data_IF_114695193966
#
_entry.id   IF_114695193966
#
_cell.length_a   1.000
_cell.length_b   1.000
_cell.length_c   1.000
_cell.angle_alpha   90.00
_cell.angle_beta   90.00
_cell.angle_gamma   90.00
#
_symmetry.space_group_name_H-M   'P 1'
#
loop_
_entity.id
_entity.type
_entity.pdbx_description
1 polymer ?
#
# COMPACT_ATOMS: atom_id res chain seq x y z
N UNK A 1 12.33 -7.70 -16.64
CA UNK A 1 12.75 -6.44 -17.16
C UNK A 1 11.13 -6.34 -17.12
N UNK A 2 10.89 -5.61 -16.59
CA UNK A 2 9.41 -4.99 -16.25
C UNK A 2 9.28 -4.37 -16.90
N UNK A 3 7.99 -4.31 -17.78
CA UNK A 3 7.21 -3.41 -18.81
C UNK A 3 6.40 -3.54 -19.31
N UNK A 4 5.87 -1.86 -18.83
CA UNK A 4 4.08 -1.34 -19.33
C UNK A 4 3.80 -1.20 -20.68
N UNK A 5 2.60 -1.98 -21.51
CA UNK A 5 2.37 -1.16 -22.39
C UNK A 5 1.08 -0.49 -22.14
N UNK A 6 1.23 0.22 -23.34
CA UNK A 6 0.40 1.80 -23.09
C UNK A 6 -0.48 1.96 -24.23
N UNK A 7 -1.43 1.55 -24.15
CA UNK A 7 -3.12 2.16 -24.84
C UNK A 7 -3.19 3.13 -25.40
N UNK A 8 -3.96 3.54 -26.09
CA UNK A 8 -4.50 4.95 -26.24
C UNK A 8 -5.38 5.19 -25.45
N UNK A 9 -6.13 4.47 -24.68
CA UNK A 9 -7.39 4.81 -23.36
C UNK A 9 -6.29 4.79 -22.64
N UNK A 10 -5.03 4.32 -21.81
CA UNK A 10 -4.34 4.47 -20.53
C UNK A 10 -3.71 6.04 -21.08
N UNK A 11 -3.25 6.54 -22.12
CA UNK A 11 -2.83 7.79 -22.48
C UNK A 11 -3.51 8.92 -22.51
N UNK A 12 -5.18 8.51 -22.58
CA UNK A 12 -6.07 9.60 -22.94
C UNK A 12 -6.59 9.79 -21.23
N UNK A 13 -6.36 8.97 -20.30
CA UNK A 13 -6.36 9.09 -19.05
C UNK A 13 -5.41 9.57 -17.86
N UNK A 14 -4.16 9.44 -18.35
CA UNK A 14 -3.12 10.04 -18.08
C UNK A 14 -3.04 11.39 -18.10
N UNK A 15 -3.40 11.80 -19.61
CA UNK A 15 -3.68 12.69 -19.66
C UNK A 15 -4.83 13.72 -19.27
N UNK A 16 -5.82 13.23 -18.91
CA UNK A 16 -7.02 14.09 -18.26
C UNK A 16 -6.88 14.13 -16.76
N UNK A 17 -5.68 13.18 -16.09
CA UNK A 17 -5.52 13.11 -14.79
C UNK A 17 -4.52 14.91 -15.21
N UNK A 18 -3.18 14.58 -15.72
CA UNK A 18 -2.48 15.48 -15.57
C UNK A 18 -3.06 16.41 -16.03
N UNK A 19 -4.12 17.34 -16.97
CA UNK A 19 -4.86 18.96 -17.13
C UNK A 19 -5.48 18.72 -15.92
N UNK A 20 -5.99 17.90 -15.20
CA UNK A 20 -6.17 18.06 -13.39
C UNK A 20 -5.66 18.55 -12.33
N UNK A 21 -4.99 17.77 -12.81
CA UNK A 21 -3.38 17.92 -12.10
C UNK A 21 -2.69 19.05 -11.62
N UNK A 22 -2.46 20.10 -13.18
CA UNK A 22 -2.28 20.80 -13.41
C UNK A 22 -2.79 22.30 -13.66
N UNK A 23 -4.29 22.28 -13.35
CA UNK A 23 -5.36 23.16 -13.05
C UNK A 23 -5.29 23.15 -11.74
N UNK A 24 -5.40 22.33 -10.93
CA UNK A 24 -5.52 21.94 -9.48
C UNK A 24 -4.08 23.13 -8.83
N UNK A 25 -2.67 22.82 -9.86
CA UNK A 25 -1.40 22.75 -9.23
C UNK A 25 -1.52 24.36 -9.39
N UNK A 26 -1.84 25.54 -10.43
CA UNK A 26 -2.39 26.64 -10.41
C UNK A 26 -2.93 27.43 -9.40
N UNK A 27 -3.98 26.91 -8.82
CA UNK A 27 -4.43 27.83 -7.31
C UNK A 27 -3.76 27.83 -6.57
N UNK A 28 -3.80 29.45 -6.16
CA UNK A 28 -3.43 29.68 -4.75
C UNK A 28 -3.67 29.24 -3.67
N UNK A 29 -3.07 28.44 -2.57
CA UNK A 29 -3.72 27.76 -1.67
C UNK A 29 -3.19 28.49 -0.21
N UNK A 30 -3.45 29.28 0.64
CA UNK A 30 -2.81 29.40 2.08
C UNK A 30 -2.57 27.58 2.37
N UNK A 31 -1.20 27.61 3.25
CA UNK A 31 -0.54 26.26 4.15
C UNK A 31 -1.56 26.16 4.91
N UNK A 32 -2.30 26.63 5.84
CA UNK A 32 -3.43 26.11 6.60
C UNK A 32 -4.22 25.05 5.65
N UNK A 33 -4.92 25.77 4.74
CA UNK A 33 -5.87 24.70 3.62
C UNK A 33 -4.86 23.30 3.35
N UNK A 34 -3.82 23.69 2.83
CA UNK A 34 -3.33 22.99 1.90
C UNK A 34 -2.83 21.84 3.36
N UNK A 35 -2.30 21.53 4.11
CA UNK A 35 -2.11 21.04 5.22
C UNK A 35 -3.65 20.61 5.67
N UNK A 36 -5.10 21.12 6.01
CA UNK A 36 -5.62 20.50 6.13
C UNK A 36 -6.57 19.22 5.21
N UNK A 37 -6.61 19.76 4.06
CA UNK A 37 -6.50 18.94 2.95
C UNK A 37 -5.76 17.45 2.67
N UNK A 38 -4.44 17.82 3.32
CA UNK A 38 -4.00 16.83 3.18
C UNK A 38 -4.01 15.77 4.62
N UNK A 39 -4.06 16.22 5.45
CA UNK A 39 -4.30 15.05 6.79
C UNK A 39 -5.92 14.68 6.57
N UNK A 40 -6.75 15.50 5.97
CA UNK A 40 -8.16 14.59 5.88
C UNK A 40 -7.46 13.55 4.71
N UNK A 41 -7.03 13.51 3.67
CA UNK A 41 -6.72 12.87 2.78
C UNK A 41 -6.25 11.69 3.13
N UNK A 42 -5.20 11.75 4.01
CA UNK A 42 -4.61 10.55 4.71
C UNK A 42 -5.49 9.18 5.71
N UNK A 43 -6.49 10.48 6.18
CA UNK A 43 -7.36 9.98 6.98
C UNK A 43 -8.54 9.25 6.20
N UNK A 44 -8.87 9.61 4.96
CA UNK A 44 -9.55 9.08 4.44
C UNK A 44 -9.35 7.84 3.56
N UNK A 45 -8.26 8.17 3.23
CA UNK A 45 -7.33 6.97 2.26
C UNK A 45 -7.26 5.45 3.67
N UNK A 46 -6.77 6.39 4.96
CA UNK A 46 -6.16 4.98 5.93
C UNK A 46 -8.10 3.97 6.20
N UNK A 47 -9.13 5.49 6.26
CA UNK A 47 -10.19 4.57 6.41
C UNK A 47 -10.25 3.45 5.32
N UNK A 48 -10.50 4.02 4.07
CA UNK A 48 -10.99 2.85 3.15
C UNK A 48 -10.31 2.13 2.93
N UNK A 49 -8.63 2.64 2.88
CA UNK A 49 -7.97 0.94 2.81
C UNK A 49 -8.26 -0.20 3.78
N UNK A 50 -8.35 0.25 5.11
CA UNK A 50 -8.43 -0.72 6.01
C UNK A 50 -10.23 -0.99 5.60
N UNK A 51 -11.16 -0.33 5.27
CA UNK A 51 -12.48 -0.75 5.12
C UNK A 51 -12.27 -1.95 3.93
N UNK A 52 -11.77 -1.66 2.93
CA UNK A 52 -11.61 -2.90 2.08
C UNK A 52 -11.27 -4.28 2.77
N UNK A 53 -10.23 -4.13 3.50
CA UNK A 53 -9.75 -5.15 4.30
C UNK A 53 -10.52 -5.90 5.09
N UNK A 54 -12.21 -5.27 5.47
CA UNK A 54 -12.76 -5.81 6.30
C UNK A 54 -13.37 -5.11 7.54
N UNK A 55 -12.39 -4.49 7.69
CA UNK A 55 -11.90 -3.14 9.08
C UNK A 55 -13.76 -2.79 9.57
N UNK A 56 -14.16 -3.30 10.58
CA UNK A 56 -15.24 -2.85 10.78
C UNK A 56 -16.08 -1.60 11.53
N UNK A 57 -14.57 -1.09 11.51
CA UNK A 57 -14.55 0.91 12.34
C UNK A 57 -15.93 1.47 10.67
N UNK A 58 -16.16 2.57 11.57
CA UNK A 58 -17.31 3.88 10.77
C UNK A 58 -15.63 4.63 9.93
N UNK A 59 -16.16 5.51 9.27
CA UNK A 59 -15.20 6.70 8.80
C UNK A 59 -15.18 7.43 10.27
N UNK A 60 -15.72 8.12 10.94
CA UNK A 60 -16.24 8.72 11.81
C UNK A 60 -15.19 8.12 13.47
N UNK A 61 -15.47 7.11 13.64
CA UNK A 61 -14.80 5.88 14.48
C UNK A 61 -13.19 5.78 14.09
N UNK A 62 -12.98 5.54 12.87
CA UNK A 62 -11.70 5.88 12.53
C UNK A 62 -10.41 7.10 12.46
N UNK A 63 -11.73 8.41 12.20
CA UNK A 63 -11.17 9.52 12.29
C UNK A 63 -11.08 9.89 13.58
N UNK A 64 -11.88 9.38 14.76
CA UNK A 64 -11.23 9.29 16.10
C UNK A 64 -10.50 9.11 16.62
N UNK A 65 -10.19 7.74 16.38
CA UNK A 65 -9.01 7.09 16.51
C UNK A 65 -7.64 7.16 16.18
N UNK A 66 -7.64 8.31 14.54
CA UNK A 66 -6.55 8.89 14.58
C UNK A 66 -6.08 10.21 14.93
N UNK A 67 -7.22 11.07 15.62
CA UNK A 67 -7.03 12.05 16.46
C UNK A 67 -6.71 12.08 17.83
N UNK A 68 -6.93 10.68 18.31
CA UNK A 68 -7.01 10.69 19.69
C UNK A 68 -5.33 10.47 19.94
N UNK A 69 -5.45 10.73 21.72
CA UNK A 69 -3.72 10.70 22.02
C UNK A 69 -3.52 9.27 21.87
N UNK A 70 -2.06 9.57 21.55
CA UNK A 70 -1.26 8.07 21.21
C UNK A 70 -0.52 7.64 22.56
N UNK A 71 -1.03 7.67 23.45
CA UNK A 71 -0.75 7.23 24.66
C UNK A 71 -1.76 6.60 24.87
N UNK A 72 -3.35 6.66 24.44
CA UNK A 72 -4.63 6.13 24.61
C UNK A 72 -4.47 4.17 24.19
N UNK A 73 -5.13 3.81 25.29
CA UNK A 73 -5.10 2.42 24.27
C UNK A 73 -6.28 2.23 23.12
N UNK A 74 -5.86 1.37 22.36
CA UNK A 74 -6.66 1.29 21.24
C UNK A 74 -7.02 -0.30 20.81
N UNK A 75 -8.16 -0.48 20.44
CA UNK A 75 -8.50 -2.22 19.77
C UNK A 75 -7.99 -2.34 18.60
N UNK A 76 -7.61 -3.26 18.56
CA UNK A 76 -7.33 -4.16 17.26
C UNK A 76 -7.53 -3.01 15.88
N UNK A 77 -8.65 -3.27 15.33
CA UNK A 77 -9.58 -2.44 14.51
C UNK A 77 -9.04 -0.36 14.47
N UNK A 78 -8.91 -0.30 15.72
CA UNK A 78 -8.33 1.30 15.78
C UNK A 78 -7.21 1.81 15.36
N UNK A 79 -6.25 0.16 16.24
CA UNK A 79 -4.72 0.12 15.93
C UNK A 79 -3.99 0.41 14.38
N UNK A 80 -4.93 -0.93 13.67
CA UNK A 80 -5.14 -0.86 12.28
C UNK A 80 -5.12 -0.08 11.20
N UNK A 81 -6.06 1.31 11.39
CA UNK A 81 -6.30 2.29 10.94
C UNK A 81 -5.18 3.31 11.52
N UNK A 82 -4.69 3.41 12.37
CA UNK A 82 -3.93 4.22 12.85
C UNK A 82 -2.20 3.95 12.59
N UNK A 83 -2.17 2.77 12.27
CA UNK A 83 -0.67 2.16 11.97
C UNK A 83 -0.96 2.29 10.62
N UNK A 84 -1.69 2.36 9.70
CA UNK A 84 -1.80 2.95 8.06
C UNK A 84 -1.79 4.38 7.72
N UNK A 85 -2.39 5.09 8.75
CA UNK A 85 -2.12 6.97 8.76
C UNK A 85 -0.89 6.98 9.19
N UNK A 86 -0.12 6.70 10.36
CA UNK A 86 1.37 6.18 10.75
C UNK A 86 2.18 6.36 9.62
N UNK A 87 2.31 5.23 8.97
CA UNK A 87 2.70 4.70 7.23
C UNK A 87 2.98 6.09 6.36
N UNK A 88 1.69 6.34 6.41
CA UNK A 88 1.42 7.51 5.11
C UNK A 88 2.34 8.48 5.80
N UNK A 89 2.34 9.27 6.80
CA UNK A 89 3.44 10.29 7.26
C UNK A 89 4.29 9.79 7.28
N UNK A 90 5.08 8.82 7.33
CA UNK A 90 6.37 8.28 7.26
C UNK A 90 6.94 8.28 5.92
N UNK A 91 6.05 7.65 5.15
CA UNK A 91 6.35 8.16 3.17
C UNK A 91 6.70 9.65 2.95
N UNK A 92 5.98 9.95 3.78
CA UNK A 92 5.67 12.20 3.73
C UNK A 92 7.40 12.47 3.97
N UNK A 93 7.40 11.97 5.07
CA UNK A 93 8.65 12.31 5.84
C UNK A 93 9.81 11.51 4.73
N UNK A 94 9.81 10.52 4.26
CA UNK A 94 11.40 9.66 3.16
C UNK A 94 11.02 10.70 1.67
N UNK A 95 10.05 11.07 1.48
CA UNK A 95 9.72 11.82 0.50
C UNK A 95 10.14 13.08 0.71
N UNK A 96 10.08 13.80 1.44
CA UNK A 96 10.76 15.29 1.84
C UNK A 96 12.13 15.47 2.10
N UNK A 97 12.86 13.94 2.42
CA UNK A 97 14.28 13.37 2.51
C UNK A 97 15.28 13.19 1.36
N UNK A 98 13.76 13.07 0.01
CA UNK A 98 14.13 12.56 -1.22
C UNK A 98 14.73 10.84 -1.20
N UNK A 99 14.31 10.22 -0.51
CA UNK A 99 15.12 9.11 0.05
C UNK A 99 14.66 7.81 -1.50
N UNK A 100 15.52 7.55 -1.66
CA UNK A 100 15.66 6.04 -2.86
C UNK A 100 14.63 5.33 -2.33
N UNK A 101 14.05 4.75 -3.26
CA UNK A 101 12.49 4.05 -3.04
C UNK A 101 13.35 2.68 -3.06
N UNK A 102 13.94 1.74 -2.05
CA UNK A 102 14.35 0.53 -1.63
C UNK A 102 13.36 -0.43 -1.06
N UNK A 103 13.87 -1.64 -0.95
CA UNK A 103 13.18 -3.15 -0.20
C UNK A 103 12.84 -2.85 1.33
N UNK A 104 14.08 -2.30 1.69
CA UNK A 104 14.40 -1.87 2.73
C UNK A 104 12.96 -0.85 3.37
N UNK A 105 12.52 0.25 2.76
CA UNK A 105 11.18 0.85 2.49
C UNK A 105 9.68 0.02 2.65
N UNK A 106 9.67 -0.77 1.84
CA UNK A 106 8.66 -1.77 1.50
C UNK A 106 8.28 -2.56 3.05
N UNK A 107 9.67 -2.95 3.75
CA UNK A 107 9.93 -3.47 4.76
C UNK A 107 8.98 -2.46 5.97
N UNK A 108 9.33 -1.45 6.35
CA UNK A 108 9.49 -0.51 7.06
C UNK A 108 8.04 -0.12 6.45
N UNK A 109 7.45 0.35 6.05
CA UNK A 109 6.29 0.27 5.72
C UNK A 109 5.28 -0.85 5.93
N UNK A 110 5.81 -2.01 5.51
CA UNK A 110 4.92 -3.39 6.40
C UNK A 110 4.70 -3.68 7.61
N UNK A 111 6.08 -3.19 8.28
CA UNK A 111 6.06 -3.71 9.82
C UNK A 111 6.00 -2.77 10.44
N UNK A 112 4.96 -1.17 10.33
CA UNK A 112 4.12 -0.24 10.31
C UNK A 112 3.02 -0.54 10.64
N UNK A 113 2.29 -0.90 9.60
CA UNK A 113 1.42 -1.28 8.90
C UNK A 113 0.50 -2.38 10.21
N UNK A 114 1.30 -3.20 10.20
CA UNK A 114 1.46 -4.63 10.68
C UNK A 114 1.89 -4.39 12.51
N UNK A 115 1.77 -3.68 12.80
CA UNK A 115 2.16 -3.11 14.29
C UNK A 115 1.42 -3.32 15.68
N UNK A 116 1.67 -4.53 15.98
CA UNK A 116 0.95 -5.12 16.93
C UNK A 116 0.34 -6.42 16.57
N UNK A 117 0.73 -7.14 15.75
CA UNK A 117 0.68 -8.22 15.17
C UNK A 117 1.80 -9.27 15.28
N UNK A 118 1.30 -10.56 15.22
CA UNK A 118 2.29 -11.45 15.65
C UNK A 118 3.76 -11.54 14.97
N UNK A 119 4.97 -11.47 15.53
CA UNK A 119 6.04 -11.47 15.17
C UNK A 119 5.98 -12.44 13.14
N UNK A 120 5.81 -13.14 13.11
CA UNK A 120 5.58 -14.15 12.06
C UNK A 120 4.76 -13.32 10.76
N UNK A 121 4.31 -12.18 10.97
CA UNK A 121 3.59 -11.34 9.84
C UNK A 121 4.62 -10.15 9.70
N UNK A 122 5.54 -10.21 10.30
CA UNK A 122 6.38 -9.00 10.07
C UNK A 122 7.97 -9.52 8.94
N UNK A 123 8.00 -8.92 8.02
CA UNK A 123 8.91 -9.24 6.90
C UNK A 123 8.35 -10.00 6.51
N UNK A 124 9.32 -10.11 5.42
CA UNK A 124 8.71 -11.35 3.86
C UNK A 124 8.10 -12.89 4.42
N UNK A 125 7.63 -13.37 3.56
CA UNK A 125 7.01 -14.41 3.99
C UNK A 125 7.93 -16.17 3.93
N UNK A 126 7.72 -16.95 4.71
CA UNK A 126 8.44 -18.07 4.82
C UNK A 126 8.00 -19.23 4.11
N UNK A 127 8.83 -20.57 4.18
CA UNK A 127 8.24 -21.76 3.23
C UNK A 127 7.07 -22.09 3.90
N UNK A 128 6.21 -22.60 3.15
CA UNK A 128 5.24 -23.41 3.57
C UNK A 128 5.30 -24.49 4.33
N UNK A 129 4.59 -25.10 5.30
CA UNK A 129 4.54 -26.57 5.25
C UNK A 129 4.64 -27.68 4.67
N UNK A 130 4.96 -28.59 4.42
CA UNK A 130 5.31 -29.53 3.66
C UNK A 130 3.78 -29.94 2.83
N UNK A 131 3.32 -30.07 1.62
CA UNK A 131 2.04 -30.49 1.44
C UNK A 131 1.12 -29.50 1.50
N UNK A 132 1.55 -28.60 1.69
CA UNK A 132 0.54 -26.70 1.88
C UNK A 132 0.90 -25.91 0.01
N UNK A 133 -0.09 -25.42 -0.28
CA UNK A 133 0.54 -24.82 -1.36
C UNK A 133 0.41 -23.26 -1.06
N UNK A 134 1.12 -21.95 -1.08
CA UNK A 134 0.28 -20.38 -0.92
C UNK A 134 -0.19 -20.18 -2.13
N UNK A 135 -1.69 -20.06 -1.83
CA UNK A 135 -2.63 -19.50 -2.66
C UNK A 135 -3.21 -18.62 -2.76
N UNK A 136 -4.08 -17.66 -3.03
CA UNK A 136 -4.61 -16.74 -3.15
C UNK A 136 -6.31 -17.53 -3.54
N UNK A 137 -7.18 -17.47 -2.53
CA UNK A 137 -8.67 -17.52 -2.89
C UNK A 137 -9.60 -16.54 -3.56
N UNK A 138 -10.02 -17.22 -4.25
CA UNK A 138 -11.77 -16.22 -4.67
C UNK A 138 -12.61 -15.99 -2.90
N UNK A 139 -12.78 -14.91 -2.83
CA UNK A 139 -13.62 -14.72 -1.71
C UNK A 139 -15.16 -14.97 -1.74
N UNK A 140 -15.52 -15.32 -2.67
CA UNK A 140 -17.08 -15.95 -2.96
C UNK A 140 -17.07 -17.87 -3.11
N UNK A 141 -16.22 -17.94 -3.56
CA UNK A 141 -16.26 -19.50 -4.08
C UNK A 141 -15.17 -20.17 -3.87
N UNK A 142 -14.23 -19.58 -2.69
CA UNK A 142 -12.93 -20.65 -2.18
C UNK A 142 -12.62 -21.30 -3.18
N UNK A 143 -11.85 -21.09 -4.51
CA UNK A 143 -11.33 -21.91 -5.23
C UNK A 143 -9.93 -20.60 -5.19
N UNK A 144 -8.87 -21.74 -5.60
CA UNK A 144 -7.98 -20.94 -5.62
C UNK A 144 -7.58 -20.60 -7.06
N UNK A 145 -7.75 -19.09 -6.76
CA UNK A 145 -7.37 -18.05 -8.21
C UNK A 145 -6.36 -17.87 -8.81
N UNK A 146 -5.27 -17.33 -7.97
CA UNK A 146 -3.28 -17.41 -8.26
C UNK A 146 -2.72 -18.01 -7.36
N UNK A 147 -1.52 -18.17 -7.52
CA UNK A 147 -0.37 -18.46 -6.88
C UNK A 147 0.63 -17.98 -7.39
N UNK A 148 1.41 -17.51 -6.34
CA UNK A 148 1.93 -16.20 -5.89
C UNK A 148 3.58 -17.10 -6.32
N UNK A 149 4.67 -16.41 -6.43
CA UNK A 149 5.77 -16.79 -6.63
C UNK A 149 6.44 -17.55 -5.30
N UNK A 150 6.88 -18.20 -5.47
CA UNK A 150 7.60 -19.13 -4.54
C UNK A 150 8.53 -18.39 -3.63
N UNK A 151 8.61 -18.59 -1.83
CA UNK A 151 9.20 -17.19 -1.06
C UNK A 151 10.30 -16.88 -1.29
N UNK A 152 11.06 -18.13 -1.90
CA UNK A 152 12.57 -18.10 -2.28
C UNK A 152 12.85 -16.84 -3.35
N UNK A 153 11.96 -16.93 -4.49
CA UNK A 153 11.75 -15.57 -5.36
C UNK A 153 12.02 -14.06 -5.06
N UNK A 154 11.04 -14.24 -3.67
CA UNK A 154 10.14 -12.96 -3.62
C UNK A 154 11.68 -12.02 -3.89
N UNK A 155 13.26 -12.12 -2.51
CA UNK A 155 13.58 -11.11 -2.92
C UNK A 155 14.14 -10.61 -4.07
N UNK A 156 14.65 -11.33 -4.53
CA UNK A 156 14.96 -10.93 -5.95
C UNK A 156 13.76 -10.03 -6.95
N UNK A 157 12.77 -10.71 -6.92
CA UNK A 157 11.60 -9.90 -7.60
C UNK A 157 11.20 -8.52 -7.03
N UNK A 158 11.15 -8.40 -5.64
CA UNK A 158 11.23 -7.12 -4.75
C UNK A 158 12.32 -6.32 -5.61
N UNK A 159 13.94 -6.74 -5.54
CA UNK A 159 14.77 -6.09 -6.21
C UNK A 159 14.76 -5.44 -7.67
N UNK A 160 14.16 -6.48 -8.35
CA UNK A 160 13.84 -6.61 -9.94
C UNK A 160 13.00 -4.80 -9.97
N UNK A 161 11.98 -4.96 -8.62
CA UNK A 161 10.83 -3.68 -8.64
C UNK A 161 11.21 -2.77 -8.09
N UNK A 162 12.13 -2.54 -7.32
CA UNK A 162 12.99 -1.44 -6.84
C UNK A 162 13.94 -1.07 -7.89
N UNK A 163 14.65 -1.82 -8.56
CA UNK A 163 15.19 -1.40 -9.61
C UNK A 163 14.51 -0.58 -11.06
N UNK A 164 13.39 -1.44 -11.22
CA UNK A 164 12.52 -0.73 -12.61
C UNK A 164 12.15 0.79 -11.70
N UNK A 165 11.67 0.72 -10.44
CA UNK A 165 10.98 2.13 -9.84
C UNK A 165 12.27 3.36 -10.07
N UNK A 166 13.36 3.11 -9.79
CA UNK A 166 14.57 3.84 -9.60
C UNK A 166 15.45 3.98 -10.98
N UNK A 167 15.37 3.37 -12.08
CA UNK A 167 15.62 3.20 -13.19
C UNK A 167 14.71 3.87 -14.44
N UNK A 168 13.43 3.73 -14.50
CA UNK A 168 12.90 3.78 -15.33
C UNK A 168 12.19 5.06 -15.94
N UNK A 169 11.94 5.51 -17.08
CA UNK A 169 11.45 6.85 -17.59
C UNK A 169 9.73 6.74 -17.57
N UNK A 170 9.19 6.17 -17.25
CA UNK A 170 7.66 5.83 -17.50
C UNK A 170 7.26 6.76 -16.50
N UNK A 171 6.17 7.35 -16.63
CA UNK A 171 4.99 8.03 -15.76
C UNK A 171 4.67 7.69 -14.48
N UNK A 172 4.66 8.82 -13.43
CA UNK A 172 4.94 8.37 -12.71
C UNK A 172 3.70 7.46 -12.16
N UNK A 173 2.06 8.18 -12.25
CA UNK A 173 1.01 7.09 -12.79
C UNK A 173 0.98 5.59 -13.17
N UNK A 174 1.88 5.28 -14.26
CA UNK A 174 2.63 4.39 -14.51
C UNK A 174 3.25 3.50 -13.55
N UNK A 175 4.25 3.67 -13.04
CA UNK A 175 5.07 3.39 -12.19
C UNK A 175 4.26 3.12 -10.65
N UNK A 176 3.02 3.93 -10.60
CA UNK A 176 2.40 3.58 -9.10
C UNK A 176 1.51 2.13 -10.04
N UNK A 177 0.92 2.23 -10.84
CA UNK A 177 0.19 1.02 -11.35
C UNK A 177 1.32 -0.28 -11.43
N UNK A 178 2.12 -0.40 -11.86
CA UNK A 178 3.35 -1.34 -12.09
C UNK A 178 3.78 -1.86 -10.73
N UNK A 179 4.02 -0.62 -9.24
CA UNK A 179 4.16 -1.00 -7.91
C UNK A 179 3.11 -1.56 -7.18
N UNK A 180 1.86 -1.30 -7.85
CA UNK A 180 1.02 -2.03 -7.17
C UNK A 180 0.65 -3.52 -7.55
N UNK A 181 0.38 -3.55 -9.05
CA UNK A 181 0.07 -4.71 -9.37
C UNK A 181 1.51 -5.86 -8.89
N UNK A 182 2.66 -5.47 -8.76
CA UNK A 182 3.58 -5.96 -8.67
C UNK A 182 3.57 -6.55 -7.05
N UNK A 183 3.51 -5.78 -6.31
CA UNK A 183 3.11 -5.93 -5.02
C UNK A 183 1.92 -6.66 -4.46
N UNK A 184 1.15 -7.14 -5.05
CA UNK A 184 -0.11 -7.60 -4.63
C UNK A 184 0.31 -8.90 -5.77
N UNK A 185 1.29 -9.50 -6.76
CA UNK A 185 1.11 -10.34 -7.62
C UNK A 185 2.12 -11.41 -6.82
N UNK A 186 3.22 -10.51 -6.38
CA UNK A 186 4.57 -11.01 -5.55
C UNK A 186 4.28 -11.43 -4.35
N UNK A 187 2.99 -11.30 -3.94
CA UNK A 187 2.45 -11.39 -2.68
C UNK A 187 3.75 -11.59 -1.56
N UNK A 188 4.64 -10.37 -1.28
CA UNK A 188 5.67 -10.97 -0.46
C UNK A 188 5.63 -11.24 1.16
N UNK A 189 4.25 -10.94 1.98
CA UNK A 189 4.36 -11.04 3.18
C UNK A 189 3.27 -11.73 3.63
N UNK A 190 3.68 -12.49 4.93
CA UNK A 190 2.23 -13.68 5.43
C UNK A 190 0.95 -13.03 5.43
N UNK A 191 -0.31 -13.78 5.02
CA UNK A 191 -1.35 -13.45 5.48
C UNK A 191 -2.22 -14.67 5.95
N UNK A 192 -3.16 -14.05 6.80
CA UNK A 192 -3.90 -15.73 7.12
C UNK A 192 -4.73 -16.64 6.63
N UNK A 193 -3.74 -16.86 4.94
CA UNK A 193 -4.69 -17.40 4.04
C UNK A 193 -6.10 -17.02 3.88
N UNK A 194 -6.01 -15.45 3.73
CA UNK A 194 -7.56 -14.56 2.97
C UNK A 194 -7.09 -14.31 1.90
N UNK A 195 -8.13 -14.36 0.81
CA UNK A 195 -8.31 -13.07 0.01
C UNK A 195 -7.13 -11.81 0.13
N UNK A 196 -6.63 -11.49 -1.52
CA UNK A 196 -5.52 -10.79 -1.70
C UNK A 196 -5.38 -9.03 -0.75
N UNK A 197 -6.38 -8.97 0.10
CA UNK A 197 -6.52 -7.84 0.65
C UNK A 197 -5.66 -7.30 1.17
N UNK A 198 -4.65 -8.02 2.13
CA UNK A 198 -3.75 -7.11 3.20
C UNK A 198 -2.57 -6.71 1.98
N UNK A 199 -2.11 -7.32 1.54
CA UNK A 199 -0.95 -6.36 0.18
C UNK A 199 -1.28 -5.37 -0.36
N UNK A 200 -3.01 -5.23 -1.02
CA UNK A 200 -3.62 -4.08 -1.25
C UNK A 200 -3.54 -3.07 -0.29
N UNK A 201 -3.38 -3.04 1.05
CA UNK A 201 -3.03 -1.52 1.71
C UNK A 201 -1.30 -1.41 1.65
N UNK A 202 -0.37 -2.51 1.44
CA UNK A 202 1.01 -1.94 1.44
C UNK A 202 1.18 -1.30 -0.14
N UNK A 203 0.75 -2.34 -1.26
CA UNK A 203 0.16 -1.45 -2.36
C UNK A 203 -0.27 0.07 -2.65
N UNK A 204 -1.42 0.53 -1.45
CA UNK A 204 -2.18 1.38 -1.48
C UNK A 204 -1.82 2.99 -1.16
#
# INVERSE_FOLDING_TARGET
>A
MIKATLTNEILKRISEIDEKRFSLSTIEMPPVIKNRLRKNSKKKSSYASNKIEGNPLTEKQANEAIDSDPHKHFLKPEQEVRNYFLALNFLEEKLKKKEVFSKEMILEVQAMVEKGASKEKIGLRGPMPPGMLFAVYDSETGAAEYIPPEYIDIPDLLDELVEYVNTTDDHPLIIAAVVHYQLVTIHPFEDENVPLRYQQQIAA
#
